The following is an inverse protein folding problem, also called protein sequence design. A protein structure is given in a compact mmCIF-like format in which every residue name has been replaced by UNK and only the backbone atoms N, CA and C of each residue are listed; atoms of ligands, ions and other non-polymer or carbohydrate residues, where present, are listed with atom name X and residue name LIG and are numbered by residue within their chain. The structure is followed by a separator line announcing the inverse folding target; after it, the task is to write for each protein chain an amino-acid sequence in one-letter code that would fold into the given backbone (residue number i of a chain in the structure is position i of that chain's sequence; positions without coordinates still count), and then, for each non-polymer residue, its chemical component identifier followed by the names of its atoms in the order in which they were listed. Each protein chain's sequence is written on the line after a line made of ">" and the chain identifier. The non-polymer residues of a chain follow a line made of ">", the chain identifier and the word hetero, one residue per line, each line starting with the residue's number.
data_IF_368137348194
#
_entry.id   IF_368137348194
#
_cell.length_a   1.000
_cell.length_b   1.000
_cell.length_c   1.000
_cell.angle_alpha   90.00
_cell.angle_beta   90.00
_cell.angle_gamma   90.00
#
_symmetry.space_group_name_H-M   'P 1'
#
loop_
_entity.id
_entity.type
_entity.pdbx_description
1 polymer ?
#
# COMPACT_ATOMS: atom_id res chain seq x y z
N UNK A 1 -1.07 9.17 6.37
CA UNK A 1 -0.23 7.09 5.65
C UNK A 1 -1.45 6.19 5.74
N UNK A 2 -2.58 6.52 6.08
CA UNK A 2 -3.65 5.03 5.29
C UNK A 2 -4.24 5.24 4.43
N UNK A 3 -4.56 6.73 4.14
CA UNK A 3 -5.13 7.51 3.12
C UNK A 3 -4.19 7.05 1.85
N UNK A 4 -2.98 7.11 1.40
CA UNK A 4 -2.09 6.90 0.74
C UNK A 4 -1.91 5.44 0.28
N UNK A 5 -1.89 4.56 1.31
CA UNK A 5 -1.69 3.01 1.51
C UNK A 5 -3.04 2.40 0.94
N UNK A 6 -4.42 2.79 1.48
CA UNK A 6 -5.63 2.31 0.80
C UNK A 6 -6.10 2.50 -0.89
N UNK A 7 -5.28 3.97 -0.90
CA UNK A 7 -5.74 4.50 -2.38
C UNK A 7 -4.88 3.24 -3.15
N UNK A 8 -3.41 2.98 -3.06
CA UNK A 8 -2.40 2.31 -3.50
C UNK A 8 -3.14 1.01 -3.53
N UNK A 9 -3.50 0.14 -2.59
CA UNK A 9 -4.34 -0.97 -2.27
C UNK A 9 -5.21 -1.05 -3.08
N UNK A 10 -6.28 -0.23 -3.29
CA UNK A 10 -7.69 0.02 -4.00
C UNK A 10 -7.43 -0.52 -5.68
N UNK A 11 -6.41 1.19 -5.94
CA UNK A 11 -6.49 1.05 -6.90
C UNK A 11 -5.38 0.24 -7.64
N UNK A 12 -4.39 -0.34 -7.30
CA UNK A 12 -3.62 -1.77 -7.76
C UNK A 12 -4.56 -2.60 -7.90
N UNK A 13 -5.22 -3.27 -7.06
CA UNK A 13 -6.10 -4.52 -7.28
C UNK A 13 -7.46 -4.29 -7.94
N UNK A 14 -7.75 -3.28 -8.62
CA UNK A 14 -8.97 -3.19 -9.19
C UNK A 14 -8.20 -2.96 -10.79
N UNK A 15 -7.31 -2.32 -10.51
CA UNK A 15 -6.01 -2.10 -12.42
C UNK A 15 -5.81 -3.62 -12.44
N UNK A 16 -5.21 -4.39 -11.51
CA UNK A 16 -5.43 -5.95 -11.90
C UNK A 16 -6.54 -6.58 -12.64
N UNK A 17 -7.41 -6.72 -11.82
CA UNK A 17 -8.79 -7.00 -12.33
C UNK A 17 -9.11 -6.12 -13.77
N UNK A 18 -9.07 -5.33 -13.98
CA UNK A 18 -9.55 -4.15 -15.11
C UNK A 18 -8.47 -5.83 -16.40
N UNK A 19 -7.01 -5.48 -15.53
CA UNK A 19 -6.21 -6.60 -16.81
C UNK A 19 -6.84 -8.01 -17.09
N UNK A 20 -7.10 -8.24 -16.16
CA UNK A 20 -7.72 -10.07 -16.33
C UNK A 20 -8.63 -9.97 -16.92
N UNK A 21 -9.65 -8.91 -16.90
CA UNK A 21 -11.07 -9.01 -17.62
C UNK A 21 -10.60 -8.41 -18.75
N UNK A 22 -9.61 -8.06 -19.49
CA UNK A 22 -9.04 -7.45 -20.88
C UNK A 22 -9.62 -6.17 -21.36
N UNK A 23 -9.86 -5.43 -20.05
CA UNK A 23 -10.27 -3.73 -20.32
C UNK A 23 -8.99 -3.05 -19.76
N UNK A 24 -7.65 -3.38 -19.92
CA UNK A 24 -6.78 -2.25 -19.24
C UNK A 24 -6.76 -0.88 -19.60
N UNK A 25 -7.35 -0.76 -20.91
CA UNK A 25 -7.05 0.34 -21.93
C UNK A 25 -8.14 1.39 -21.08
N UNK A 26 -9.51 0.74 -20.45
CA UNK A 26 -10.55 1.58 -20.21
C UNK A 26 -10.24 2.30 -18.83
N UNK A 27 -9.13 1.56 -17.95
CA UNK A 27 -8.85 1.91 -16.74
C UNK A 27 -7.44 2.00 -16.48
N UNK A 28 -6.56 2.61 -17.47
CA UNK A 28 -5.49 3.26 -17.34
C UNK A 28 -5.41 4.46 -16.25
N UNK A 29 -6.43 5.18 -16.07
CA UNK A 29 -6.85 6.33 -15.59
C UNK A 29 -6.36 5.32 -13.83
N UNK A 30 -6.47 4.14 -13.16
CA UNK A 30 -6.38 3.41 -12.17
C UNK A 30 -4.89 3.30 -12.15
N UNK A 31 -3.61 2.84 -13.23
CA UNK A 31 -2.46 3.10 -12.80
C UNK A 31 -2.35 4.67 -12.77
N UNK A 32 -2.47 5.39 -13.57
CA UNK A 32 -2.12 6.81 -13.22
C UNK A 32 -1.99 6.99 -11.82
N UNK A 33 -3.46 7.13 -10.88
CA UNK A 33 -4.10 7.24 -10.09
C UNK A 33 -2.76 6.80 -8.53
N UNK A 34 -2.60 5.22 -8.77
CA UNK A 34 -2.01 4.53 -8.33
C UNK A 34 -0.66 4.75 -8.53
N UNK A 35 -0.07 5.41 -9.18
CA UNK A 35 1.16 6.32 -9.01
C UNK A 35 1.43 7.21 -8.77
N UNK A 36 0.32 7.76 -8.08
CA UNK A 36 -0.12 8.98 -7.59
C UNK A 36 0.33 10.90 -8.87
N UNK A 37 0.15 10.23 -10.10
CA UNK A 37 -0.24 11.26 -11.35
C UNK A 37 -1.82 11.42 -11.28
N UNK A 38 -2.03 12.61 -10.71
CA UNK A 38 -3.71 13.33 -10.75
C UNK A 38 -3.62 14.09 -11.99
N UNK A 39 -3.15 13.67 -13.14
CA UNK A 39 -3.27 14.67 -14.40
C UNK A 39 -2.98 15.94 -14.24
N UNK A 40 -3.11 16.67 -13.65
CA UNK A 40 -2.72 18.51 -13.69
C UNK A 40 -1.82 18.12 -12.67
N UNK A 41 -1.63 17.77 -11.28
CA UNK A 41 -0.58 17.03 -10.37
C UNK A 41 0.00 16.08 -10.92
N UNK A 42 1.55 16.04 -10.69
CA UNK A 42 2.40 15.19 -10.28
C UNK A 42 2.99 14.94 -9.25
N UNK A 43 2.59 14.12 -8.52
CA UNK A 43 3.30 14.04 -7.34
C UNK A 43 3.85 12.76 -7.39
N UNK A 44 3.95 11.98 -7.92
CA UNK A 44 4.16 10.47 -8.63
C UNK A 44 5.54 10.48 -7.68
N UNK A 45 6.62 11.01 -7.53
CA UNK A 45 7.60 10.80 -7.00
C UNK A 45 7.88 10.59 -5.57
N UNK A 46 7.20 12.37 -5.14
CA UNK A 46 6.97 11.99 -3.81
C UNK A 46 6.27 11.50 -2.93
N UNK A 47 4.93 11.14 -3.56
CA UNK A 47 3.72 10.50 -2.99
C UNK A 47 3.99 8.95 -2.92
N UNK A 48 4.64 8.67 -3.93
CA UNK A 48 5.01 7.03 -3.57
C UNK A 48 6.10 6.74 -3.33
N UNK A 49 7.47 7.64 -2.88
CA UNK A 49 8.33 7.06 -2.12
C UNK A 49 7.94 7.44 -0.78
N UNK A 50 6.94 8.67 -0.10
CA UNK A 50 6.34 8.94 1.06
C UNK A 50 5.71 7.57 1.81
N UNK A 51 4.84 6.80 0.72
CA UNK A 51 3.90 5.57 0.67
C UNK A 51 4.89 4.42 0.89
N UNK A 52 5.98 4.35 0.45
CA UNK A 52 6.66 3.18 0.56
C UNK A 52 7.46 3.24 1.90
N UNK A 53 7.98 4.30 2.14
CA UNK A 53 8.41 4.56 3.45
C UNK A 53 7.52 4.28 4.45
N UNK A 54 6.40 4.93 4.56
CA UNK A 54 5.40 4.50 5.59
C UNK A 54 5.20 3.21 5.67
N UNK A 55 5.03 2.50 4.32
CA UNK A 55 4.67 0.87 4.16
C UNK A 55 5.77 -0.17 4.80
N UNK A 56 7.07 0.75 4.84
CA UNK A 56 8.01 -0.10 4.97
C UNK A 56 7.99 0.03 7.38
N UNK A 57 7.93 1.00 7.49
CA UNK A 57 7.68 1.47 8.78
C UNK A 57 6.73 1.13 9.31
N UNK A 58 5.62 0.55 8.89
CA UNK A 58 4.69 -0.22 9.39
C UNK A 58 4.90 -1.23 9.38
N UNK A 59 5.47 -2.45 8.50
CA UNK A 59 5.74 -3.79 8.88
C UNK A 59 6.86 -3.80 9.57
N UNK A 60 7.90 -3.19 9.50
CA UNK A 60 9.01 -3.17 10.33
C UNK A 60 7.88 -3.58 12.67
N UNK A 61 7.67 -2.07 12.69
CA UNK A 61 6.65 -1.81 13.92
C UNK A 61 5.64 -3.07 14.16
N UNK A 62 5.38 -3.37 12.96
CA UNK A 62 3.95 -4.58 12.98
C UNK A 62 4.95 -5.65 13.58
N UNK A 63 6.02 -6.17 12.57
CA UNK A 63 6.89 -7.47 13.22
C UNK A 63 7.72 -7.35 14.50
N UNK A 64 8.38 -6.04 14.62
CA UNK A 64 8.49 -5.81 16.64
C UNK A 64 7.50 -6.29 17.72
N UNK A 65 6.01 -5.71 17.23
CA UNK A 65 5.21 -5.72 17.86
C UNK A 65 4.92 -7.41 17.66
N UNK A 66 4.77 -7.72 16.75
CA UNK A 66 4.40 -9.11 16.91
C UNK A 66 5.26 -10.23 17.78
N UNK A 67 6.70 -10.05 17.38
CA UNK A 67 7.59 -11.14 18.59
C UNK A 67 7.40 -10.67 19.61
N UNK A 68 7.37 -9.23 20.27
CA UNK A 68 6.89 -9.03 21.48
C UNK A 68 6.09 -9.42 22.06
N UNK A 69 4.81 -9.10 21.69
CA UNK A 69 3.56 -10.05 22.26
C UNK A 69 3.34 -11.87 21.70
N UNK A 70 4.28 -12.13 21.08
CA UNK A 70 4.35 -13.64 21.27
C UNK A 70 5.87 -14.52 22.22
N UNK A 71 6.44 -13.33 22.38
CA UNK A 71 7.33 -13.68 23.86
C UNK A 71 6.83 -13.09 25.01
N UNK A 72 5.60 -12.61 25.03
CA UNK A 72 4.94 -12.07 26.55
C UNK A 72 4.46 -13.37 26.73
N UNK A 73 3.15 -13.43 25.63
CA UNK A 73 2.09 -14.59 25.73
C UNK A 73 3.08 -15.99 26.36
N UNK A 74 4.36 -16.30 25.81
CA UNK A 74 5.01 -17.80 26.47
C UNK A 74 5.75 -17.48 28.06
N UNK A 75 6.20 -16.19 28.25
CA UNK A 75 6.62 -15.97 30.01
C UNK A 75 5.49 -15.80 30.61
N UNK A 76 4.14 -15.74 29.93
CA UNK A 76 2.94 -15.83 31.56
C UNK A 76 2.49 -16.70 31.35
N UNK A 77 2.93 -17.90 30.89
CA UNK A 77 2.20 -19.44 30.50
C UNK A 77 3.05 -20.57 30.98
N UNK A 78 4.23 -19.78 31.97
CA UNK A 78 4.97 -20.15 33.38
C UNK A 78 4.76 -20.26 34.30
#
# INVERSE_FOLDING_TARGET
>A
MLLPLLLSLTTGVLFQLAVIAGKESDFIWLLALHRGNFGSINLENVYTFLNALGLLFLIVTGIIMWWQTTRRRRNNSV
#
